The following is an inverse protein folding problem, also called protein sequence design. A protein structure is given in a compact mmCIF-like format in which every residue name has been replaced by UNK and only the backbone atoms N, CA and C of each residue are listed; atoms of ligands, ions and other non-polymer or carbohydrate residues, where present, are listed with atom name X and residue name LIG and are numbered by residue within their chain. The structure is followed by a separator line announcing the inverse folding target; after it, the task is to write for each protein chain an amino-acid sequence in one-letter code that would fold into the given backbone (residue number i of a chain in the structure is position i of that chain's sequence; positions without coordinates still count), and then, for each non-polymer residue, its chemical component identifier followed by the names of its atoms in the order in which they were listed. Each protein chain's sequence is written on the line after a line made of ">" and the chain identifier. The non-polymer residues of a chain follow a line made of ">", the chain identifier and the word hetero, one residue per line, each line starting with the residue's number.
data_IF_892585288820
#
_entry.id   IF_892585288820
#
_cell.length_a   1.000
_cell.length_b   1.000
_cell.length_c   1.000
_cell.angle_alpha   90.00
_cell.angle_beta   90.00
_cell.angle_gamma   90.00
#
_symmetry.space_group_name_H-M   'P 1'
#
loop_
_entity.id
_entity.type
_entity.pdbx_description
1 polymer ?
#
# COMPACT_ATOMS: atom_id res chain seq x y z
N UNK A 1 -4.80 7.06 -16.70
CA UNK A 1 -3.96 6.12 -16.21
C UNK A 1 -2.27 6.95 -15.84
N UNK A 2 -1.65 6.17 -15.19
CA UNK A 2 -0.13 7.19 -15.19
C UNK A 2 0.59 6.62 -16.32
N UNK A 3 1.10 7.28 -17.40
CA UNK A 3 2.19 7.08 -18.47
C UNK A 3 3.52 6.95 -18.32
N UNK A 4 4.16 8.24 -17.76
CA UNK A 4 5.81 8.18 -17.61
C UNK A 4 5.91 9.31 -16.39
N UNK A 5 7.17 9.46 -15.99
CA UNK A 5 7.84 10.53 -15.32
C UNK A 5 8.65 11.35 -15.86
N UNK A 6 8.24 12.69 -16.19
CA UNK A 6 8.70 14.23 -17.00
C UNK A 6 9.67 15.07 -16.33
N UNK A 7 10.40 15.62 -16.97
CA UNK A 7 11.59 16.50 -16.60
C UNK A 7 10.18 17.96 -16.33
N UNK A 8 10.20 18.87 -15.36
CA UNK A 8 9.55 19.80 -15.05
C UNK A 8 9.60 21.02 -16.10
N UNK A 9 8.68 21.78 -16.19
CA UNK A 9 8.79 22.74 -17.57
C UNK A 9 9.89 24.28 -16.74
N UNK A 10 10.02 25.09 -17.53
CA UNK A 10 10.66 25.83 -16.74
C UNK A 10 10.03 26.75 -15.95
N UNK A 11 8.69 26.96 -16.22
CA UNK A 11 7.70 27.61 -14.86
C UNK A 11 7.19 26.98 -14.08
N UNK A 12 6.72 25.82 -14.07
CA UNK A 12 6.80 24.20 -13.11
C UNK A 12 8.13 24.17 -11.98
N UNK A 13 9.18 24.45 -12.82
CA UNK A 13 10.68 24.28 -11.76
C UNK A 13 10.66 25.62 -11.25
N UNK A 14 10.54 26.74 -11.43
CA UNK A 14 10.38 28.11 -11.29
C UNK A 14 9.40 27.96 -9.98
N UNK A 15 8.59 27.29 -9.88
CA UNK A 15 7.51 27.35 -8.70
C UNK A 15 7.90 26.34 -8.04
N UNK A 16 8.99 25.55 -7.99
CA UNK A 16 9.90 24.53 -7.36
C UNK A 16 8.94 23.00 -7.54
N UNK A 17 8.95 22.68 -8.87
CA UNK A 17 8.47 20.97 -8.90
C UNK A 17 9.81 20.57 -9.00
N UNK A 18 10.16 19.24 -8.62
CA UNK A 18 11.17 18.11 -8.38
C UNK A 18 11.10 17.23 -9.52
N UNK A 19 9.79 17.10 -9.77
CA UNK A 19 9.39 15.78 -10.62
C UNK A 19 7.62 16.10 -11.22
N UNK A 20 7.70 15.45 -12.22
CA UNK A 20 6.29 15.43 -12.81
C UNK A 20 6.11 14.00 -13.13
N UNK A 21 4.59 13.97 -13.26
CA UNK A 21 3.95 12.47 -13.09
C UNK A 21 3.09 12.96 -14.46
N UNK A 22 3.11 11.99 -15.53
CA UNK A 22 2.22 12.41 -16.58
C UNK A 22 1.13 11.34 -16.59
N UNK A 23 -0.33 11.45 -16.67
CA UNK A 23 -1.10 11.08 -16.59
C UNK A 23 -2.11 10.77 -18.09
N UNK A 24 -2.45 9.90 -18.75
CA UNK A 24 -2.64 10.29 -20.10
C UNK A 24 -4.63 9.45 -19.56
N UNK A 25 -5.94 10.38 -20.18
CA UNK A 25 -7.37 10.34 -20.03
C UNK A 25 -7.29 9.17 -21.00
N UNK A 26 -7.84 7.93 -20.59
CA UNK A 26 -8.18 6.99 -21.24
C UNK A 26 -9.62 7.36 -22.21
N UNK A 27 -10.47 8.22 -21.91
CA UNK A 27 -11.18 8.89 -22.79
C UNK A 27 -11.20 9.38 -23.56
N UNK A 28 -10.30 10.68 -23.17
CA UNK A 28 -10.12 11.75 -24.05
C UNK A 28 -8.76 11.85 -25.04
N UNK A 29 -7.94 10.76 -24.38
CA UNK A 29 -6.75 10.76 -24.82
C UNK A 29 -5.29 11.93 -24.32
N UNK A 30 -6.17 12.98 -23.70
CA UNK A 30 -5.16 14.09 -22.58
C UNK A 30 -4.36 14.04 -22.17
N UNK A 31 -3.31 14.24 -22.09
CA UNK A 31 -2.07 14.52 -20.78
C UNK A 31 -2.11 15.57 -19.95
N UNK A 32 -2.59 14.90 -18.74
CA UNK A 32 -2.62 15.55 -17.81
C UNK A 32 -1.15 15.51 -16.85
N UNK A 33 -0.45 16.67 -16.15
CA UNK A 33 0.84 16.81 -15.88
C UNK A 33 0.49 16.92 -14.81
N UNK A 34 1.23 16.37 -13.88
CA UNK A 34 0.99 16.42 -12.24
C UNK A 34 2.92 16.30 -11.65
N UNK A 35 2.64 17.86 -11.42
CA UNK A 35 3.92 18.65 -10.85
C UNK A 35 4.27 18.01 -8.82
N UNK A 36 5.37 18.10 -8.82
CA UNK A 36 4.98 17.60 -7.74
C UNK A 36 5.95 18.80 -6.88
N UNK A 37 5.09 19.70 -6.33
CA UNK A 37 5.92 21.02 -5.97
C UNK A 37 6.21 21.01 -4.71
N UNK A 38 7.91 21.44 -4.24
CA UNK A 38 8.60 21.65 -2.53
C UNK A 38 7.85 22.84 -2.18
N UNK A 39 8.02 23.92 -2.81
CA UNK A 39 7.71 25.34 -2.49
C UNK A 39 5.94 25.17 -1.97
N UNK A 40 5.70 25.38 -0.22
CA UNK A 40 4.62 25.73 -0.12
C UNK A 40 3.59 27.20 -0.82
N UNK A 41 4.05 27.63 -1.12
CA UNK A 41 3.40 28.92 -1.54
C UNK A 41 2.88 28.64 -2.46
N UNK A 42 3.67 27.89 -3.49
CA UNK A 42 2.70 26.88 -4.84
C UNK A 42 1.34 25.74 -4.22
N UNK A 43 2.25 24.93 -3.17
CA UNK A 43 0.91 24.46 -2.34
C UNK A 43 -0.27 24.55 -2.39
N UNK A 44 -0.25 26.12 -1.69
CA UNK A 44 -1.87 27.07 -0.98
C UNK A 44 -2.54 27.35 -2.42
N UNK A 45 -1.89 27.14 -3.43
CA UNK A 45 -2.16 28.03 -4.97
C UNK A 45 -2.95 26.73 -5.56
N UNK A 46 -1.77 25.24 -5.27
CA UNK A 46 -2.71 24.48 -5.98
C UNK A 46 -3.82 23.06 -5.73
N UNK A 47 -3.28 23.30 -4.10
CA UNK A 47 -4.48 22.46 -3.24
C UNK A 47 -4.25 20.92 -3.80
N UNK A 48 -3.46 20.31 -4.14
CA UNK A 48 -3.84 19.16 -3.85
C UNK A 48 -2.05 18.66 -3.96
N UNK A 49 -1.98 17.43 -4.11
CA UNK A 49 -1.03 16.55 -3.21
C UNK A 49 -0.95 15.37 -3.08
N UNK A 50 0.55 14.61 -2.08
CA UNK A 50 0.64 13.39 -2.02
C UNK A 50 0.67 13.70 -0.19
N UNK A 51 1.40 12.77 0.60
CA UNK A 51 1.56 13.09 1.80
C UNK A 51 2.86 14.30 2.18
N UNK A 52 3.92 14.24 1.17
CA UNK A 52 4.79 15.24 1.10
C UNK A 52 4.25 16.42 1.23
N UNK A 53 3.36 16.97 0.36
CA UNK A 53 2.82 17.73 -0.24
C UNK A 53 1.78 18.33 0.78
N UNK A 54 1.28 17.66 1.70
CA UNK A 54 0.07 17.76 2.50
C UNK A 54 0.91 18.22 3.98
N UNK A 55 1.91 17.15 4.35
CA UNK A 55 3.07 17.60 5.19
C UNK A 55 3.78 19.08 5.23
N UNK A 56 3.57 19.45 3.84
CA UNK A 56 4.96 20.67 3.82
C UNK A 56 3.76 21.90 3.71
N UNK A 57 2.52 21.67 2.99
CA UNK A 57 2.08 22.85 3.29
C UNK A 57 1.46 23.27 4.55
N UNK A 58 1.10 22.13 5.10
CA UNK A 58 0.48 22.09 6.73
C UNK A 58 1.63 22.61 7.58
N UNK A 59 2.47 22.11 7.40
CA UNK A 59 3.98 22.88 8.23
C UNK A 59 3.81 24.29 8.29
N UNK A 60 3.69 24.49 6.98
CA UNK A 60 3.79 26.24 6.69
C UNK A 60 2.53 26.93 7.49
N UNK A 61 1.21 26.48 7.47
CA UNK A 61 0.12 26.65 7.90
C UNK A 61 0.17 26.61 9.56
N UNK A 62 0.71 25.52 9.52
CA UNK A 62 1.08 25.71 11.92
C UNK A 62 2.17 26.71 11.81
N UNK A 63 3.27 27.17 11.18
CA UNK A 63 4.30 28.44 11.31
C UNK A 63 3.93 29.47 11.23
N UNK A 64 2.96 29.59 10.05
CA UNK A 64 2.02 31.49 10.03
C UNK A 64 1.74 31.78 11.25
N UNK A 65 0.61 30.54 11.66
CA UNK A 65 -0.42 30.91 13.02
C UNK A 65 0.97 30.93 14.50
N UNK A 66 2.30 31.07 14.18
CA UNK A 66 3.15 31.07 15.62
C UNK A 66 3.12 29.90 16.31
N UNK A 67 2.99 29.00 15.65
CA UNK A 67 3.60 27.45 16.23
C UNK A 67 4.37 27.02 16.07
N UNK A 68 5.71 26.33 17.03
CA UNK A 68 6.38 25.73 16.74
C UNK A 68 6.69 24.24 16.67
N UNK A 69 6.94 23.91 15.42
CA UNK A 69 6.53 22.84 14.27
C UNK A 69 7.89 22.30 13.91
N UNK A 70 7.86 20.56 13.80
CA UNK A 70 8.94 19.87 12.75
C UNK A 70 8.22 19.29 11.81
N UNK A 71 8.99 19.31 10.78
CA UNK A 71 8.32 18.56 9.66
C UNK A 71 9.02 17.15 9.81
N UNK A 72 8.62 16.02 9.66
CA UNK A 72 8.67 14.65 10.03
C UNK A 72 8.52 13.68 9.08
N UNK A 73 9.46 12.93 8.72
CA UNK A 73 9.76 12.45 7.16
C UNK A 73 10.27 10.94 7.85
N UNK A 74 10.26 9.59 7.38
CA UNK A 74 10.72 8.69 7.46
C UNK A 74 11.08 7.99 6.38
N UNK A 75 11.92 7.06 6.65
CA UNK A 75 12.22 6.24 5.35
C UNK A 75 11.60 5.38 4.56
N UNK A 76 10.67 5.18 4.81
CA UNK A 76 9.43 4.21 3.99
C UNK A 76 8.28 5.49 3.11
N UNK A 77 9.00 6.39 3.00
CA UNK A 77 8.30 7.28 1.86
C UNK A 77 7.06 7.94 2.10
N UNK A 78 6.77 8.37 3.93
CA UNK A 78 5.87 9.01 4.31
C UNK A 78 6.47 10.36 5.06
N UNK A 79 5.37 11.00 5.50
CA UNK A 79 5.77 12.31 6.13
C UNK A 79 4.59 12.96 6.68
N UNK A 80 4.70 13.90 7.64
CA UNK A 80 3.65 14.58 8.69
C UNK A 80 4.93 15.46 9.45
N UNK A 81 3.55 16.11 10.43
CA UNK A 81 3.95 16.96 11.39
C UNK A 81 4.21 16.99 12.80
N UNK A 82 4.50 17.41 13.25
CA UNK A 82 5.33 17.39 14.72
C UNK A 82 4.57 19.16 15.42
N UNK A 83 3.69 19.30 16.60
CA UNK A 83 3.78 20.54 16.83
C UNK A 83 4.28 20.72 18.51
N UNK A 84 4.71 21.38 19.03
CA UNK A 84 5.09 21.51 20.44
C UNK A 84 4.38 22.17 21.05
N UNK A 85 3.52 21.41 22.26
CA UNK A 85 2.24 21.55 22.94
C UNK A 85 2.91 22.47 24.23
N UNK A 86 2.53 23.63 24.39
CA UNK A 86 3.30 24.50 25.38
C UNK A 86 2.38 24.00 26.66
N UNK A 87 1.33 23.50 26.48
CA UNK A 87 0.66 23.14 28.18
C UNK A 87 1.17 21.32 28.29
N UNK A 88 1.35 20.99 27.79
CA UNK A 88 1.82 19.01 27.96
C UNK A 88 3.12 19.06 28.29
N UNK A 89 4.33 20.52 27.64
CA UNK A 89 5.55 20.58 27.24
C UNK A 89 5.55 19.36 26.56
N UNK A 90 5.18 19.07 25.42
CA UNK A 90 5.46 17.94 24.66
C UNK A 90 5.22 18.20 23.26
N UNK A 91 5.56 16.77 22.20
CA UNK A 91 5.56 17.22 20.64
C UNK A 91 4.50 16.26 20.39
N UNK A 92 3.15 17.21 20.18
CA UNK A 92 2.12 16.54 19.08
C UNK A 92 2.24 15.67 17.86
N UNK A 93 1.92 14.24 17.78
CA UNK A 93 1.87 14.26 15.93
C UNK A 93 0.51 14.89 15.50
N UNK A 94 1.04 15.00 14.46
CA UNK A 94 -0.29 15.57 13.36
C UNK A 94 -0.45 15.42 12.19
N UNK A 95 -1.13 14.45 11.79
CA UNK A 95 -0.90 14.03 10.23
C UNK A 95 -1.85 14.77 9.20
N UNK A 96 -1.88 15.12 8.66
CA UNK A 96 -3.02 15.88 7.75
C UNK A 96 -3.33 15.59 6.88
N UNK A 97 -2.78 14.07 6.37
CA UNK A 97 -3.30 13.36 5.07
C UNK A 97 -4.75 12.59 6.05
N UNK A 98 -4.04 12.29 7.51
CA UNK A 98 -5.10 11.23 7.96
C UNK A 98 -6.33 11.64 8.50
N UNK A 99 -6.28 13.45 9.03
CA UNK A 99 -6.80 14.25 9.74
C UNK A 99 -6.80 13.75 11.47
N UNK A 100 -5.65 13.21 11.80
CA UNK A 100 -4.95 12.29 12.81
C UNK A 100 -4.46 13.29 13.91
N UNK A 101 -4.48 13.68 14.81
CA UNK A 101 -3.82 14.08 16.10
C UNK A 101 -3.57 13.01 17.16
N UNK A 102 -2.30 13.18 17.72
CA UNK A 102 -1.79 12.83 18.77
C UNK A 102 -2.18 11.32 18.89
N UNK A 103 -1.73 10.59 17.55
CA UNK A 103 -1.59 8.95 17.13
C UNK A 103 -0.06 8.58 16.42
N UNK A 104 1.07 8.50 17.37
CA UNK A 104 2.06 8.19 16.76
C UNK A 104 2.16 6.91 16.65
N UNK A 105 1.48 5.94 16.97
CA UNK A 105 1.82 4.73 16.64
C UNK A 105 0.47 4.17 15.38
N UNK A 106 0.03 5.22 14.72
CA UNK A 106 -0.59 4.99 13.62
C UNK A 106 0.20 4.06 12.29
N UNK A 107 0.88 4.32 12.67
CA UNK A 107 1.74 3.97 11.21
C UNK A 107 2.45 2.28 11.54
N UNK A 108 2.89 2.04 12.68
CA UNK A 108 3.77 0.44 12.84
C UNK A 108 2.55 -0.14 13.49
N UNK A 109 1.14 0.07 14.40
CA UNK A 109 0.28 -0.47 14.70
C UNK A 109 -0.85 -0.88 13.73
N UNK A 110 -1.43 0.38 13.36
CA UNK A 110 -2.46 0.88 12.51
C UNK A 110 -2.13 0.13 11.01
N UNK A 111 -1.50 0.93 10.42
CA UNK A 111 -1.00 0.68 8.93
C UNK A 111 0.31 -0.85 8.89
N UNK A 112 0.86 -0.99 10.01
CA UNK A 112 2.05 -2.44 10.13
C UNK A 112 3.05 -2.37 9.54
N UNK A 113 3.38 -0.90 9.03
CA UNK A 113 4.76 -0.49 8.58
C UNK A 113 6.07 -0.33 9.40
N UNK A 114 6.58 -1.12 8.50
CA UNK A 114 8.28 -1.67 9.47
C UNK A 114 8.89 -0.24 8.88
N UNK A 115 9.16 0.39 10.80
CA UNK A 115 9.60 1.35 10.44
C UNK A 115 11.10 1.62 10.86
N UNK A 116 12.07 2.01 10.40
CA UNK A 116 13.55 1.84 10.41
C UNK A 116 14.14 3.30 11.17
N UNK A 117 13.99 4.45 10.43
CA UNK A 117 14.41 6.24 10.68
C UNK A 117 13.43 7.23 10.57
N UNK A 118 12.91 7.71 11.67
CA UNK A 118 12.27 8.83 11.64
C UNK A 118 12.89 9.81 11.98
N UNK A 119 13.10 10.94 11.08
CA UNK A 119 13.39 12.07 11.70
C UNK A 119 12.48 13.67 11.69
N UNK A 120 12.09 13.94 12.54
CA UNK A 120 12.10 15.46 12.98
C UNK A 120 12.78 16.41 12.79
N UNK A 121 12.38 17.43 11.91
CA UNK A 121 13.36 18.85 10.99
C UNK A 121 12.67 19.96 11.36
N UNK A 122 13.18 20.61 12.08
CA UNK A 122 12.90 21.84 12.53
C UNK A 122 13.59 22.94 12.66
N UNK A 123 13.29 24.58 12.51
CA UNK A 123 14.37 25.42 12.22
C UNK A 123 16.02 25.73 13.79
N UNK A 124 15.45 25.21 14.57
CA UNK A 124 16.11 24.80 15.51
C UNK A 124 17.24 23.66 16.31
N UNK A 125 16.35 22.47 15.57
CA UNK A 125 17.01 21.44 15.83
C UNK A 125 16.48 20.68 14.76
N UNK A 126 17.17 19.16 14.64
CA UNK A 126 17.34 17.73 14.20
C UNK A 126 16.88 16.91 15.47
N UNK A 127 15.74 15.58 15.11
CA UNK A 127 15.78 14.96 16.24
C UNK A 127 15.11 13.53 15.63
N UNK A 128 16.07 12.52 16.18
CA UNK A 128 15.79 11.22 15.87
C UNK A 128 14.59 10.87 16.96
N UNK A 129 13.17 10.59 15.87
CA UNK A 129 12.02 10.99 16.67
C UNK A 129 11.51 9.52 16.91
N UNK A 130 12.13 8.18 15.59
CA UNK A 130 11.63 7.11 15.62
C UNK A 130 10.86 6.05 16.85
N UNK A 131 11.43 5.99 17.99
CA UNK A 131 10.90 5.33 18.95
C UNK A 131 9.53 6.33 19.44
N UNK A 132 8.81 7.32 19.31
CA UNK A 132 7.94 7.96 19.18
C UNK A 132 6.57 6.98 18.53
N UNK A 133 7.21 6.51 16.96
CA UNK A 133 6.34 6.12 16.36
C UNK A 133 6.58 4.75 16.27
N UNK A 134 7.27 4.14 17.21
CA UNK A 134 7.35 2.19 17.18
C UNK A 134 7.15 1.86 18.64
N UNK A 135 6.71 0.72 18.88
CA UNK A 135 6.50 0.58 19.67
C UNK A 135 7.60 -0.96 19.78
N UNK A 136 8.00 -1.74 19.44
CA UNK A 136 8.70 -2.69 19.31
C UNK A 136 10.00 -2.22 19.30
N UNK A 137 10.72 -1.37 20.23
CA UNK A 137 12.09 -0.58 19.93
C UNK A 137 13.00 -1.89 19.49
N UNK A 138 12.94 -2.82 20.26
CA UNK A 138 14.19 -3.78 19.95
C UNK A 138 14.27 -4.38 18.52
N UNK A 139 13.24 -4.54 18.21
CA UNK A 139 12.69 -5.03 16.69
C UNK A 139 13.56 -4.39 15.69
N UNK A 140 13.05 -2.79 16.07
CA UNK A 140 13.38 -1.93 15.17
C UNK A 140 14.99 -1.29 15.17
N UNK A 141 15.48 -1.37 16.42
CA UNK A 141 16.84 -1.28 16.49
C UNK A 141 17.83 -2.40 15.51
N UNK A 142 17.10 -3.73 15.42
CA UNK A 142 17.59 -4.87 14.50
C UNK A 142 17.79 -4.11 13.34
N UNK A 143 16.18 -3.57 12.85
CA UNK A 143 16.40 -3.28 11.56
C UNK A 143 17.28 -1.79 11.04
N UNK A 144 17.89 -1.38 12.16
CA UNK A 144 18.26 -0.21 12.15
C UNK A 144 19.57 -0.45 11.57
N UNK A 145 20.13 -1.01 10.27
CA UNK A 145 21.37 -0.68 9.56
C UNK A 145 22.07 0.11 9.02
N UNK A 146 21.94 1.00 8.43
CA UNK A 146 22.22 2.10 7.37
C UNK A 146 23.61 3.02 8.33
N UNK A 147 23.51 3.19 9.48
CA UNK A 147 24.48 3.79 10.13
C UNK A 147 24.65 3.08 11.38
N UNK A 148 25.58 3.23 12.19
CA UNK A 148 25.87 2.82 13.55
C UNK A 148 25.01 3.97 14.41
N UNK A 149 24.61 3.50 15.91
CA UNK A 149 23.67 4.57 16.06
C UNK A 149 24.88 5.54 16.57
N UNK A 150 25.79 5.15 17.32
CA UNK A 150 26.67 6.27 18.03
C UNK A 150 27.00 6.98 17.04
N UNK A 151 27.48 7.21 15.52
CA UNK A 151 28.03 8.11 14.31
C UNK A 151 26.81 8.73 14.37
N UNK A 152 24.68 8.25 14.14
CA UNK A 152 24.26 9.27 14.08
C UNK A 152 24.16 10.19 15.32
N UNK A 153 24.15 9.61 16.21
CA UNK A 153 24.00 10.31 17.55
C UNK A 153 25.05 11.55 17.57
N UNK A 154 26.15 11.19 17.60
CA UNK A 154 27.37 12.12 17.22
C UNK A 154 26.78 13.19 16.21
N UNK A 155 26.69 12.95 14.99
CA UNK A 155 25.96 13.50 13.71
C UNK A 155 24.93 14.52 14.23
N UNK A 156 23.70 14.22 14.59
CA UNK A 156 22.40 14.53 15.11
C UNK A 156 23.13 16.09 16.00
N UNK A 157 24.02 15.39 17.14
CA UNK A 157 24.75 16.43 18.05
C UNK A 157 24.96 17.70 17.41
N UNK A 158 26.54 17.35 16.73
CA UNK A 158 26.98 18.23 15.91
C UNK A 158 26.37 19.23 14.91
N UNK A 159 25.05 19.07 14.15
CA UNK A 159 24.10 19.39 13.51
C UNK A 159 23.53 20.36 14.60
N UNK A 160 22.76 19.89 15.43
CA UNK A 160 22.10 20.60 16.42
C UNK A 160 22.70 22.12 17.18
N UNK A 161 24.35 21.37 17.60
CA UNK A 161 25.16 22.79 18.15
C UNK A 161 25.20 23.43 16.54
N UNK A 162 25.57 23.51 15.54
CA UNK A 162 25.44 24.75 14.66
C UNK A 162 24.19 25.45 14.25
N UNK A 163 22.75 24.90 14.15
CA UNK A 163 21.73 25.11 14.05
C UNK A 163 21.69 26.24 15.17
N UNK A 164 22.02 26.08 16.36
CA UNK A 164 21.63 27.12 17.71
C UNK A 164 22.83 27.65 18.01
N UNK A 165 23.94 28.01 16.76
CA UNK A 165 25.23 28.67 17.77
C UNK A 165 24.78 30.28 17.78
N UNK A 166 24.19 30.66 16.94
CA UNK A 166 23.53 31.77 17.30
C UNK A 166 22.80 31.98 17.95
N UNK A 167 21.92 31.41 18.76
CA UNK A 167 20.71 31.63 19.20
C UNK A 167 20.97 31.93 21.13
N UNK A 168 20.01 32.89 21.06
CA UNK A 168 20.18 33.80 22.79
C UNK A 168 20.32 32.02 23.72
N UNK A 169 21.05 32.39 24.67
CA UNK A 169 21.53 31.33 25.72
C UNK A 169 19.77 30.98 26.48
N UNK A 170 18.88 31.80 26.73
CA UNK A 170 17.50 31.38 27.48
C UNK A 170 17.32 30.47 26.19
N UNK A 171 16.83 30.77 24.99
CA UNK A 171 16.26 29.51 24.09
C UNK A 171 17.15 28.37 24.32
N UNK A 172 18.53 28.01 24.07
CA UNK A 172 19.07 27.32 24.04
C UNK A 172 19.11 26.38 25.05
N UNK A 173 18.54 26.79 26.29
CA UNK A 173 18.50 26.62 27.26
C UNK A 173 17.09 25.90 27.86
N UNK A 174 16.24 26.12 27.05
CA UNK A 174 14.56 25.57 27.16
C UNK A 174 14.73 24.49 26.08
N UNK A 175 15.35 24.56 25.05
CA UNK A 175 15.48 23.29 23.75
C UNK A 175 16.39 22.22 24.57
N UNK A 176 17.21 22.73 25.52
CA UNK A 176 18.18 21.25 26.03
C UNK A 176 17.00 20.89 26.84
N UNK A 177 16.27 21.50 28.00
CA UNK A 177 15.57 21.13 28.49
C UNK A 177 14.07 20.19 27.98
N UNK A 178 13.50 20.83 26.82
CA UNK A 178 12.60 20.45 26.11
C UNK A 178 13.38 18.62 25.42
N UNK A 179 14.53 18.58 25.17
CA UNK A 179 15.30 17.64 24.56
C UNK A 179 15.55 16.55 25.70
N UNK A 180 16.13 17.41 26.78
CA UNK A 180 16.12 15.62 28.42
C UNK A 180 15.16 15.29 28.06
N UNK A 181 13.39 16.03 28.66
CA UNK A 181 11.83 15.45 28.70
C UNK A 181 11.44 14.74 27.27
N UNK A 182 11.71 14.93 25.92
CA UNK A 182 11.34 13.99 24.94
C UNK A 182 12.24 12.56 24.76
N UNK A 183 13.63 13.16 25.20
CA UNK A 183 14.39 11.45 25.77
C UNK A 183 13.68 10.61 26.95
N UNK A 184 13.31 11.01 27.88
CA UNK A 184 12.39 10.84 28.99
C UNK A 184 11.48 9.90 28.08
N UNK A 185 11.31 10.64 27.38
CA UNK A 185 9.56 9.62 26.51
C UNK A 185 9.74 8.93 25.81
N UNK A 186 10.68 8.98 24.67
CA UNK A 186 11.30 8.11 23.35
C UNK A 186 11.94 6.92 24.03
N UNK A 187 12.40 6.47 25.52
CA UNK A 187 12.71 5.41 26.05
C UNK A 187 11.25 4.54 26.24
N UNK A 188 10.35 5.34 26.63
CA UNK A 188 9.48 4.19 27.04
C UNK A 188 8.09 4.11 26.06
N UNK A 189 7.67 3.49 25.40
CA UNK A 189 6.92 3.00 24.38
C UNK A 189 6.00 3.10 24.71
N UNK A 190 5.22 3.00 25.72
CA UNK A 190 3.93 2.77 26.40
C UNK A 190 3.61 4.10 26.55
N UNK A 191 4.29 5.57 26.19
CA UNK A 191 3.70 6.63 26.09
C UNK A 191 3.45 7.37 25.08
N UNK A 192 3.81 6.42 23.84
CA UNK A 192 3.27 6.51 22.65
C UNK A 192 1.83 5.76 22.09
N UNK A 193 1.10 4.86 23.27
CA UNK A 193 -0.14 4.61 23.22
C UNK A 193 -0.90 5.56 23.33
N UNK A 194 -1.88 5.61 22.62
CA UNK A 194 -3.29 6.26 22.32
C UNK A 194 -4.33 6.00 21.53
N UNK A 195 -5.68 6.03 22.53
CA UNK A 195 -6.70 5.66 22.09
C UNK A 195 -6.70 5.53 20.02
N UNK A 196 -7.24 5.16 19.12
CA UNK A 196 -7.49 4.95 17.83
C UNK A 196 -6.07 4.74 17.23
N UNK A 197 -5.03 4.27 17.78
CA UNK A 197 -3.89 3.53 17.12
C UNK A 197 -3.97 2.37 16.10
N UNK A 198 -4.68 2.05 16.34
CA UNK A 198 -5.65 0.63 15.61
C UNK A 198 -6.41 0.76 14.22
N UNK A 199 -6.09 2.38 14.10
CA UNK A 199 -6.93 3.37 12.37
C UNK A 199 -6.11 2.39 11.69
N UNK A 200 -7.18 1.98 10.27
CA UNK A 200 -6.13 1.53 9.31
C UNK A 200 -5.79 2.72 8.40
N UNK A 201 -4.99 2.66 7.31
CA UNK A 201 -4.83 3.97 6.41
C UNK A 201 -6.36 4.49 5.70
N UNK A 202 -6.49 5.28 5.54
CA UNK A 202 -7.55 6.38 5.22
C UNK A 202 -7.29 6.76 3.38
N UNK A 203 -6.04 7.75 3.62
CA UNK A 203 -5.30 7.91 2.36
C UNK A 203 -4.67 6.90 1.83
N UNK A 204 -4.87 7.45 0.33
CA UNK A 204 -4.36 6.48 -0.86
C UNK A 204 -5.96 5.55 -1.52
N UNK A 205 -5.21 5.43 -2.81
CA UNK A 205 -6.41 4.73 -3.42
C UNK A 205 -5.90 2.88 -2.64
N UNK A 206 -7.48 2.36 -2.81
CA UNK A 206 -7.57 1.38 -2.41
C UNK A 206 -7.07 0.00 -2.54
N UNK A 207 -6.35 -0.48 -4.00
CA UNK A 207 -5.35 -0.71 -4.62
C UNK A 207 -4.29 -0.75 -3.82
N UNK A 208 -3.59 0.82 -3.89
CA UNK A 208 -2.34 1.13 -2.82
C UNK A 208 -2.02 0.62 -1.87
N UNK A 209 -3.48 0.75 -0.67
CA UNK A 209 -3.16 -0.12 0.42
C UNK A 209 -3.53 -1.18 1.28
N UNK A 210 -3.67 -2.02 -0.13
CA UNK A 210 -4.14 -3.50 -0.35
C UNK A 210 -2.79 -4.45 -0.38
N UNK A 211 -2.02 -3.57 -1.62
CA UNK A 211 -1.22 -4.09 -1.80
C UNK A 211 0.32 -3.61 -1.44
N UNK A 212 0.18 -3.02 -0.12
CA UNK A 212 1.25 -3.13 1.10
C UNK A 212 0.87 -3.19 2.33
N UNK A 213 0.07 -4.15 2.40
CA UNK A 213 -0.76 -4.96 3.35
C UNK A 213 -1.53 -4.15 4.82
N UNK A 214 -1.91 -2.93 4.62
CA UNK A 214 -1.84 -1.93 5.39
C UNK A 214 -3.48 -1.95 5.49
N UNK A 215 -4.58 -2.57 5.13
CA UNK A 215 -5.87 -3.40 5.24
C UNK A 215 -6.01 -4.51 5.55
N UNK A 216 -6.46 -5.59 5.81
CA UNK A 216 -7.18 -6.89 6.16
C UNK A 216 -8.03 -6.99 5.09
N UNK A 217 -7.70 -7.92 3.99
CA UNK A 217 -8.69 -8.32 3.13
C UNK A 217 -10.09 -9.08 3.74
N UNK A 218 -10.95 -8.42 3.63
CA UNK A 218 -12.42 -9.04 4.07
C UNK A 218 -12.74 -9.56 2.91
N UNK A 219 -13.06 -11.35 3.55
CA UNK A 219 -13.72 -12.20 2.39
C UNK A 219 -14.64 -12.44 1.47
N UNK A 220 -14.03 -11.92 0.20
CA UNK A 220 -15.50 -11.54 -0.46
C UNK A 220 -16.22 -12.69 -1.03
N UNK A 221 -17.58 -13.16 -1.09
CA UNK A 221 -18.25 -14.76 -1.87
C UNK A 221 -19.10 -13.35 -2.46
N UNK A 222 -18.85 -14.46 -3.97
CA UNK A 222 -19.57 -14.11 -5.14
C UNK A 222 -21.04 -14.46 -5.35
N UNK A 223 -21.85 -13.53 -4.95
CA UNK A 223 -23.38 -14.03 -5.22
C UNK A 223 -23.60 -13.71 -6.65
N UNK A 224 -24.55 -14.33 -7.02
CA UNK A 224 -25.15 -14.21 -8.23
C UNK A 224 -26.36 -13.07 -8.19
N UNK A 225 -26.08 -12.52 -9.38
CA UNK A 225 -27.46 -10.74 -9.33
C UNK A 225 -28.60 -11.37 -9.98
N UNK A 226 -29.98 -11.17 -9.87
CA UNK A 226 -30.70 -11.63 -9.99
C UNK A 226 -30.56 -11.42 -11.84
N UNK A 227 -30.32 -10.25 -12.14
CA UNK A 227 -30.54 -10.25 -13.91
C UNK A 227 -29.34 -11.79 -14.63
N UNK A 228 -28.07 -11.94 -13.64
CA UNK A 228 -27.28 -13.00 -14.09
C UNK A 228 -28.01 -14.43 -14.24
N UNK A 229 -29.20 -14.33 -12.87
CA UNK A 229 -29.88 -15.93 -12.51
C UNK A 229 -31.18 -15.58 -14.05
N UNK A 230 -31.69 -14.51 -13.93
CA UNK A 230 -32.65 -14.76 -15.32
C UNK A 230 -31.69 -14.85 -16.70
N UNK A 231 -30.47 -14.10 -17.08
CA UNK A 231 -29.69 -14.88 -18.04
C UNK A 231 -29.12 -16.28 -18.58
N UNK A 232 -29.52 -16.77 -17.12
CA UNK A 232 -28.73 -18.00 -16.89
C UNK A 232 -27.13 -18.12 -17.07
N UNK A 233 -26.30 -17.37 -17.16
CA UNK A 233 -25.10 -16.96 -17.58
C UNK A 233 -24.78 -16.14 -16.29
N UNK A 234 -23.32 -16.83 -15.83
CA UNK A 234 -22.54 -15.79 -15.12
C UNK A 234 -20.98 -15.32 -16.00
N UNK A 235 -20.28 -14.50 -15.79
CA UNK A 235 -19.23 -14.48 -16.65
C UNK A 235 -18.47 -13.37 -15.65
N UNK A 236 -17.29 -13.24 -15.05
CA UNK A 236 -16.08 -13.03 -14.06
C UNK A 236 -14.79 -12.67 -15.33
N UNK A 237 -14.80 -12.00 -15.53
CA UNK A 237 -13.33 -11.79 -16.03
C UNK A 237 -12.11 -11.15 -15.26
N UNK A 238 -11.02 -11.19 -15.23
CA UNK A 238 -9.90 -9.82 -14.44
C UNK A 238 -8.96 -9.89 -15.31
N UNK A 239 -8.53 -8.76 -15.53
CA UNK A 239 -7.51 -8.05 -16.12
C UNK A 239 -6.20 -7.48 -15.10
N UNK A 240 -5.34 -8.55 -15.04
CA UNK A 240 -4.00 -8.50 -14.42
C UNK A 240 -3.09 -7.09 -15.11
N UNK A 241 -3.11 -6.49 -15.87
CA UNK A 241 -2.80 -5.03 -16.51
C UNK A 241 -3.58 -3.87 -15.74
N UNK A 242 -4.66 -3.84 -16.22
CA UNK A 242 -5.42 -2.94 -15.08
C UNK A 242 -5.87 -3.18 -14.04
N UNK A 243 -5.75 -4.27 -13.33
CA UNK A 243 -6.12 -4.26 -12.33
C UNK A 243 -7.49 -4.17 -12.17
N UNK A 244 -8.33 -4.96 -13.05
CA UNK A 244 -9.64 -4.52 -12.81
C UNK A 244 -10.03 -5.94 -12.95
N UNK A 245 -11.28 -6.25 -12.09
CA UNK A 245 -12.65 -7.20 -12.96
C UNK A 245 -13.72 -6.41 -13.40
N UNK A 246 -14.36 -7.24 -14.42
CA UNK A 246 -15.59 -7.05 -15.63
C UNK A 246 -16.16 -7.80 -15.01
N UNK A 247 -18.08 -7.67 -14.74
CA UNK A 247 -18.78 -8.48 -14.78
C UNK A 247 -20.32 -8.26 -16.10
N UNK A 248 -20.16 -9.29 -16.50
CA UNK A 248 -21.09 -9.22 -18.55
C UNK A 248 -21.86 -8.36 -18.15
N UNK A 249 -22.85 -8.84 -17.19
CA UNK A 249 -24.49 -8.53 -16.98
C UNK A 249 -23.94 -7.22 -15.97
N UNK A 250 -23.01 -6.52 -15.63
CA UNK A 250 -22.87 -5.61 -15.44
C UNK A 250 -22.03 -4.21 -15.94
N UNK A 251 -21.83 -4.17 -16.89
CA UNK A 251 -20.91 -3.59 -17.43
C UNK A 251 -20.24 -2.06 -17.74
N UNK A 252 -21.52 -1.73 -16.77
CA UNK A 252 -20.58 -0.50 -16.32
C UNK A 252 -19.95 -0.23 -15.01
N UNK A 253 -20.28 -0.95 -14.26
CA UNK A 253 -19.16 -1.42 -12.60
C UNK A 253 -18.08 -1.87 -13.38
N UNK A 254 -16.66 -1.11 -13.39
CA UNK A 254 -15.62 -2.05 -13.31
C UNK A 254 -14.98 -1.61 -11.58
N UNK A 255 -14.85 -2.94 -11.62
CA UNK A 255 -14.13 -3.37 -10.19
C UNK A 255 -12.58 -3.36 -9.87
N UNK A 256 -12.18 -1.89 -8.90
CA UNK A 256 -10.66 -2.12 -9.62
C UNK A 256 -9.91 -2.82 -8.25
N UNK A 257 -8.67 -3.51 -8.24
CA UNK A 257 -8.02 -3.94 -7.45
C UNK A 257 -8.29 -5.49 -7.05
N UNK A 258 -7.16 -6.47 -7.66
CA UNK A 258 -6.93 -7.71 -7.25
C UNK A 258 -7.87 -8.72 -6.26
N UNK A 259 -8.13 -7.86 -4.91
CA UNK A 259 -7.97 -8.12 -4.05
C UNK A 259 -9.92 -7.98 -3.95
N UNK A 260 -10.29 -7.52 -4.72
CA UNK A 260 -12.20 -7.34 -4.70
C UNK A 260 -12.97 -8.42 -4.54
N UNK A 261 -12.54 -9.44 -5.11
CA UNK A 261 -13.25 -10.75 -5.70
C UNK A 261 -12.51 -12.00 -4.57
N UNK A 262 -11.67 -11.85 -3.74
CA UNK A 262 -11.20 -12.97 -3.62
C UNK A 262 -11.84 -13.21 -2.26
N UNK A 263 -12.03 -14.71 -1.82
CA UNK A 263 -12.64 -15.26 -0.93
C UNK A 263 -11.06 -15.26 -0.01
N UNK A 264 -10.12 -15.69 -0.18
CA UNK A 264 -8.85 -16.04 0.86
C UNK A 264 -7.67 -15.26 -0.19
N UNK A 265 -7.17 -14.35 0.62
CA UNK A 265 -5.73 -14.19 0.23
C UNK A 265 -4.56 -13.95 0.96
N UNK A 266 -3.59 -14.80 1.08
CA UNK A 266 -2.86 -14.85 1.75
C UNK A 266 -0.82 -14.58 1.57
N UNK A 267 -0.13 -13.76 1.66
CA UNK A 267 1.29 -14.27 1.25
C UNK A 267 1.38 -13.69 -0.05
N UNK A 268 0.06 -12.92 -1.05
CA UNK A 268 0.12 -12.87 -2.13
C UNK A 268 -0.18 -10.95 -2.82
N UNK A 269 0.67 -11.25 -3.63
CA UNK A 269 1.17 -9.59 -3.58
C UNK A 269 0.87 -10.11 -5.80
N UNK A 270 0.38 -8.38 -6.18
CA UNK A 270 0.54 -8.33 -7.84
C UNK A 270 1.43 -7.36 -7.62
N UNK A 271 2.58 -8.09 -8.87
CA UNK A 271 3.78 -7.22 -8.87
C UNK A 271 3.78 -7.29 -10.56
N UNK A 272 4.41 -5.73 -10.54
CA UNK A 272 4.70 -5.16 -12.13
C UNK A 272 5.91 -4.22 -12.19
N UNK A 273 6.65 -5.77 -12.82
CA UNK A 273 8.17 -5.27 -13.43
C UNK A 273 8.05 -4.42 -14.73
N UNK A 274 8.73 -3.16 -14.61
CA UNK A 274 8.72 -2.09 -15.41
C UNK A 274 9.51 -2.50 -16.57
N UNK A 275 11.32 -2.84 -16.10
CA UNK A 275 12.01 -3.04 -17.13
C UNK A 275 11.92 -4.19 -18.16
N UNK A 276 11.12 -5.62 -17.42
CA UNK A 276 10.52 -6.25 -18.86
C UNK A 276 9.53 -6.09 -19.39
N UNK A 277 8.64 -4.67 -18.75
CA UNK A 277 7.11 -4.87 -19.10
C UNK A 277 6.11 -5.52 -19.13
N UNK A 278 5.96 -6.59 -17.46
CA UNK A 278 5.18 -7.69 -17.35
C UNK A 278 4.04 -7.95 -16.18
N UNK A 279 2.91 -7.84 -15.61
CA UNK A 279 2.63 -8.18 -14.37
C UNK A 279 2.06 -9.30 -13.98
N UNK A 280 1.91 -10.03 -12.86
CA UNK A 280 1.67 -10.80 -12.45
C UNK A 280 1.30 -10.82 -10.86
N UNK A 281 1.08 -12.15 -11.00
CA UNK A 281 0.48 -12.61 -9.53
C UNK A 281 1.76 -13.34 -9.03
N UNK A 282 2.56 -12.96 -7.52
CA UNK A 282 3.33 -13.92 -6.67
C UNK A 282 2.77 -14.35 -5.65
N UNK A 283 4.14 -14.34 -4.85
CA UNK A 283 3.95 -14.56 -3.80
C UNK A 283 4.70 -13.42 -2.63
N UNK A 284 4.38 -13.01 -1.66
CA UNK A 284 5.06 -11.52 -0.69
C UNK A 284 6.51 -12.59 -0.60
N UNK A 285 7.32 -11.28 -0.13
CA UNK A 285 8.29 -11.55 -0.08
C UNK A 285 8.98 -12.23 1.33
N UNK A 286 9.97 -12.70 1.14
CA UNK A 286 10.30 -13.93 2.39
C UNK A 286 9.40 -14.97 2.47
N UNK A 287 8.04 -14.82 2.00
CA UNK A 287 7.01 -16.20 2.47
C UNK A 287 7.56 -17.58 1.61
N UNK A 288 7.01 -18.08 2.59
CA UNK A 288 7.20 -19.94 1.82
C UNK A 288 6.14 -19.98 1.20
N UNK A 289 5.04 -20.14 1.26
CA UNK A 289 3.51 -20.22 0.91
C UNK A 289 2.63 -19.14 0.58
N UNK A 290 2.03 -19.26 -0.39
CA UNK A 290 0.85 -17.93 -0.58
C UNK A 290 -0.22 -18.67 -1.07
N UNK A 291 -1.22 -18.44 -0.93
CA UNK A 291 -2.79 -19.06 -1.07
C UNK A 291 -3.70 -17.50 -1.75
N UNK A 292 -4.07 -17.95 -2.97
CA UNK A 292 -5.54 -16.99 -3.03
C UNK A 292 -6.58 -17.69 -3.63
N UNK A 293 -7.99 -17.50 -3.24
CA UNK A 293 -9.34 -18.24 -3.98
C UNK A 293 -10.10 -17.09 -4.07
N UNK A 294 -10.89 -17.70 -5.03
CA UNK A 294 -12.55 -17.25 -6.21
C UNK A 294 -13.25 -17.76 -5.31
N UNK A 295 -14.67 -17.68 -4.53
CA UNK A 295 -15.43 -18.13 -3.89
C UNK A 295 -17.07 -18.11 -4.67
N UNK A 296 -17.61 -18.71 -5.24
CA UNK A 296 -18.76 -18.31 -6.06
C UNK A 296 -20.24 -19.27 -5.02
N UNK A 297 -20.86 -18.33 -4.44
CA UNK A 297 -22.10 -18.97 -3.58
C UNK A 297 -23.06 -19.33 -4.82
N UNK A 298 -23.74 -20.39 -4.55
CA UNK A 298 -24.36 -21.34 -5.48
C UNK A 298 -25.93 -20.72 -5.21
N UNK A 299 -26.27 -20.46 -3.57
CA UNK A 299 -27.52 -20.50 -3.11
C UNK A 299 -29.18 -21.08 -3.42
N UNK A 300 -28.59 -22.53 -3.88
CA UNK A 300 -29.53 -23.41 -3.91
C UNK A 300 -29.41 -23.26 -6.23
N UNK A 301 -28.67 -22.41 -6.83
CA UNK A 301 -28.67 -22.94 -8.12
C UNK A 301 -28.00 -24.04 -8.69
N UNK A 302 -28.20 -24.42 -9.50
CA UNK A 302 -27.46 -26.05 -10.15
C UNK A 302 -27.19 -25.44 -11.17
N UNK A 303 -25.68 -25.64 -11.61
CA UNK A 303 -24.65 -25.41 -12.06
C UNK A 303 -25.33 -26.62 -13.44
N UNK A 304 -25.03 -25.94 -15.04
CA UNK A 304 -25.45 -26.91 -16.00
C UNK A 304 -23.58 -26.58 -16.52
N UNK A 305 -22.86 -26.08 -16.45
CA UNK A 305 -21.65 -25.77 -17.13
C UNK A 305 -20.80 -24.69 -16.58
N UNK A 306 -19.36 -25.47 -16.61
CA UNK A 306 -18.39 -24.27 -16.04
C UNK A 306 -17.05 -24.26 -16.75
N UNK A 307 -16.97 -22.98 -17.31
CA UNK A 307 -15.58 -22.79 -17.61
C UNK A 307 -14.84 -21.98 -17.01
N UNK A 308 -13.57 -22.09 -16.67
CA UNK A 308 -12.31 -21.51 -16.02
C UNK A 308 -11.41 -21.38 -16.46
N UNK A 309 -10.65 -20.28 -16.95
CA UNK A 309 -9.27 -20.23 -17.87
C UNK A 309 -7.95 -19.33 -17.10
N UNK A 310 -7.36 -19.34 -16.27
CA UNK A 310 -6.54 -18.99 -15.53
C UNK A 310 -4.99 -18.32 -16.41
N UNK A 311 -4.98 -19.46 -17.98
CA UNK A 311 -3.84 -19.27 -18.44
C UNK A 311 -2.89 -20.00 -17.45
N UNK A 312 -1.66 -20.48 -18.39
CA UNK A 312 -0.70 -21.22 -18.21
C UNK A 312 0.04 -20.19 -17.01
N UNK A 313 0.22 -20.83 -15.63
CA UNK A 313 0.85 -20.29 -14.72
C UNK A 313 2.48 -20.34 -14.84
N UNK A 314 3.42 -19.39 -14.67
CA UNK A 314 4.56 -19.50 -14.90
C UNK A 314 5.22 -19.89 -14.38
N UNK A 315 6.25 -21.17 -14.20
CA UNK A 315 6.87 -21.21 -12.95
C UNK A 315 8.29 -21.50 -13.69
N UNK A 316 9.27 -21.61 -12.62
CA UNK A 316 10.84 -20.79 -12.68
C UNK A 316 11.28 -21.31 -11.64
N UNK A 317 12.72 -22.19 -11.90
CA UNK A 317 13.45 -23.02 -11.12
C UNK A 317 12.65 -24.12 -10.19
N UNK A 318 13.02 -24.10 -8.73
CA UNK A 318 12.30 -24.76 -7.94
C UNK A 318 10.64 -24.49 -7.32
N UNK A 319 9.90 -23.27 -7.95
CA UNK A 319 9.31 -22.83 -8.00
C UNK A 319 7.65 -23.67 -8.13
N UNK A 320 6.55 -23.92 -7.75
CA UNK A 320 5.80 -24.84 -7.66
C UNK A 320 4.47 -24.11 -7.42
N UNK A 321 2.99 -24.02 -8.27
CA UNK A 321 1.61 -23.65 -7.85
C UNK A 321 0.95 -24.58 -8.48
N UNK A 322 -0.49 -24.75 -8.13
CA UNK A 322 -1.40 -25.66 -8.63
C UNK A 322 -2.54 -24.82 -8.28
N UNK A 323 -4.03 -25.10 -8.99
CA UNK A 323 -5.13 -24.15 -9.22
C UNK A 323 -6.00 -25.64 -8.76
N UNK A 324 -6.77 -25.41 -8.10
CA UNK A 324 -8.31 -26.35 -8.09
C UNK A 324 -9.27 -25.60 -7.96
N UNK A 325 -10.35 -26.33 -8.72
CA UNK A 325 -12.06 -25.99 -8.17
C UNK A 325 -12.42 -26.78 -7.40
N UNK A 326 -13.02 -26.47 -6.21
CA UNK A 326 -13.45 -27.33 -5.64
C UNK A 326 -15.09 -27.05 -5.25
N UNK A 327 -15.97 -27.86 -5.12
CA UNK A 327 -17.66 -27.83 -5.07
C UNK A 327 -18.04 -29.10 -4.01
N UNK A 328 -18.55 -28.93 -3.27
CA UNK A 328 -19.05 -30.06 -2.64
C UNK A 328 -17.84 -30.97 -1.67
N UNK A 329 -17.85 -32.09 -2.49
CA UNK A 329 -16.64 -32.64 -2.15
C UNK A 329 -16.42 -33.03 -3.70
N UNK A 330 -16.36 -32.61 -4.30
CA UNK A 330 -15.56 -32.67 -5.75
C UNK A 330 -14.06 -31.78 -5.63
N UNK A 331 -13.16 -32.13 -5.88
CA UNK A 331 -12.24 -30.88 -6.31
C UNK A 331 -11.24 -31.77 -7.56
N UNK A 332 -11.20 -30.91 -8.82
CA UNK A 332 -10.54 -31.15 -10.00
C UNK A 332 -9.53 -30.13 -9.91
N UNK A 333 -8.28 -30.64 -10.49
CA UNK A 333 -7.21 -30.00 -10.66
C UNK A 333 -7.34 -29.17 -11.98
N UNK A 334 -7.12 -27.98 -12.10
CA UNK A 334 -6.81 -27.23 -13.14
C UNK A 334 -5.82 -27.89 -14.25
N UNK A 335 -6.04 -27.80 -15.58
CA UNK A 335 -4.68 -28.21 -16.37
C UNK A 335 -3.60 -27.41 -16.88
N UNK A 336 -2.71 -27.97 -17.24
CA UNK A 336 -1.57 -27.58 -17.41
C UNK A 336 -1.49 -25.85 -18.25
N UNK A 337 -2.37 -25.51 -19.41
CA UNK A 337 -2.93 -25.06 -20.05
C UNK A 337 -3.60 -23.31 -19.43
N UNK A 338 -4.00 -23.71 -18.29
CA UNK A 338 -4.86 -23.23 -17.43
C UNK A 338 -6.18 -23.20 -17.94
N UNK A 339 -6.95 -24.38 -18.26
CA UNK A 339 -8.69 -24.97 -18.68
C UNK A 339 -9.38 -25.47 -17.90
N UNK A 340 -9.83 -25.21 -17.31
CA UNK A 340 -10.90 -26.38 -16.63
C UNK A 340 -12.60 -26.39 -17.35
N UNK A 341 -13.26 -27.20 -17.84
CA UNK A 341 -14.37 -27.45 -18.22
C UNK A 341 -15.03 -28.32 -17.24
N UNK A 342 -16.12 -28.19 -16.83
CA UNK A 342 -16.96 -28.81 -16.07
C UNK A 342 -18.36 -28.98 -15.98
N UNK A 343 -19.21 -30.14 -16.26
CA UNK A 343 -20.81 -30.41 -16.31
C UNK A 343 -20.90 -31.21 -15.05
N UNK A 344 -20.27 -31.78 -14.57
CA UNK A 344 -20.63 -32.69 -13.22
C UNK A 344 -20.64 -32.19 -12.18
N UNK A 345 -21.48 -31.35 -11.26
CA UNK A 345 -21.53 -30.92 -10.10
C UNK A 345 -22.60 -31.88 -8.99
N UNK A 346 -21.42 -31.91 -8.46
CA UNK A 346 -22.68 -32.97 -6.64
C UNK A 346 -23.08 -31.40 -6.60
N UNK A 347 -23.88 -31.66 -5.56
CA UNK A 347 -24.72 -31.22 -4.67
C UNK A 347 -23.76 -29.82 -3.62
N UNK A 348 -23.34 -28.47 -3.89
CA UNK A 348 -22.31 -27.73 -3.70
C UNK A 348 -23.37 -26.50 -3.62
N UNK A 349 -23.09 -25.87 -1.89
CA UNK A 349 -23.68 -24.76 -2.00
C UNK A 349 -22.52 -23.31 -2.15
N UNK A 350 -21.54 -23.81 -2.91
CA UNK A 350 -20.53 -22.69 -3.64
C UNK A 350 -19.38 -23.37 -4.20
N UNK A 351 -19.45 -22.80 -5.30
CA UNK A 351 -17.70 -23.13 -5.81
C UNK A 351 -16.43 -22.22 -5.33
N UNK A 352 -15.83 -22.97 -5.43
CA UNK A 352 -14.00 -22.44 -5.02
C UNK A 352 -13.05 -22.66 -5.84
N UNK A 353 -12.34 -21.66 -6.52
CA UNK A 353 -11.23 -21.93 -7.22
C UNK A 353 -9.94 -21.16 -6.14
N UNK A 354 -8.99 -22.48 -6.15
CA UNK A 354 -8.30 -22.29 -5.08
C UNK A 354 -6.60 -21.74 -6.55
N UNK A 355 -5.96 -21.16 -5.80
CA UNK A 355 -4.59 -21.31 -6.04
C UNK A 355 -3.58 -21.14 -5.00
N UNK A 356 -2.68 -22.28 -5.05
CA UNK A 356 -1.25 -22.06 -4.03
C UNK A 356 0.01 -21.86 -4.20
N UNK A 357 0.41 -21.50 -4.20
CA UNK A 357 2.36 -21.43 -4.55
C UNK A 357 2.91 -20.99 -3.40
N UNK A 358 4.13 -22.20 -4.07
CA UNK A 358 5.09 -23.10 -3.02
C UNK A 358 6.44 -23.26 -3.34
N UNK A 359 7.55 -23.62 -2.84
CA UNK A 359 8.76 -23.52 -3.37
C UNK A 359 9.82 -22.76 -4.08
N UNK A 360 10.80 -22.48 -4.87
CA UNK A 360 11.80 -21.36 -5.16
C UNK A 360 12.83 -21.74 -4.64
N UNK A 361 13.81 -20.49 -4.91
CA UNK A 361 15.04 -20.93 -4.29
C UNK A 361 15.82 -19.63 -4.45
N UNK A 362 16.17 -19.59 -3.06
CA UNK A 362 17.06 -18.12 -2.80
C UNK A 362 16.32 -17.14 -2.57
N UNK A 363 16.90 -15.73 -2.42
CA UNK A 363 15.79 -14.43 -2.09
C UNK A 363 14.88 -14.02 -3.06
N UNK A 364 14.81 -14.30 -4.17
CA UNK A 364 13.94 -14.37 -5.00
C UNK A 364 12.69 -15.78 -5.36
N UNK A 365 12.70 -16.05 -4.77
CA UNK A 365 12.03 -17.79 -4.21
C UNK A 365 10.37 -17.38 -4.20
N UNK A 366 10.19 -16.11 -4.21
CA UNK A 366 8.53 -15.71 -3.80
C UNK A 366 7.92 -15.59 -4.89
N UNK A 367 8.67 -15.00 -6.49
CA UNK A 367 8.47 -15.01 -7.57
C UNK A 367 8.39 -15.91 -8.81
N UNK A 368 9.43 -17.20 -7.88
CA UNK A 368 9.45 -18.45 -9.16
C UNK A 368 8.00 -19.15 -9.97
N UNK A 369 7.08 -18.75 -8.89
CA UNK A 369 5.60 -19.12 -9.63
C UNK A 369 4.83 -17.74 -9.47
N UNK A 370 4.75 -17.53 -11.01
CA UNK A 370 3.35 -16.98 -11.67
C UNK A 370 2.38 -16.63 -11.89
N UNK A 371 1.66 -16.02 -11.83
CA UNK A 371 0.03 -16.62 -12.25
C UNK A 371 -0.51 -14.85 -12.83
N UNK A 372 -1.20 -15.44 -13.85
CA UNK A 372 -1.55 -14.10 -14.77
C UNK A 372 -0.38 -13.52 -14.92
N UNK A 373 0.69 -14.06 -15.42
CA UNK A 373 1.94 -13.56 -16.38
C UNK A 373 1.57 -12.51 -18.03
N UNK A 374 1.61 -11.35 -17.80
CA UNK A 374 0.57 -10.62 -19.02
C UNK A 374 2.15 -9.70 -19.21
N UNK A 375 2.66 -9.74 -20.58
CA UNK A 375 2.90 -8.35 -21.36
C UNK A 375 2.44 -7.04 -20.74
N UNK A 376 2.56 -5.94 -20.83
CA UNK A 376 2.32 -4.93 -20.48
C UNK A 376 1.70 -3.59 -21.65
N UNK A 377 2.32 -4.51 -22.86
CA UNK A 377 2.57 -4.00 -24.14
C UNK A 377 1.25 -4.73 -24.63
N UNK A 378 0.87 -5.51 -24.32
CA UNK A 378 -0.14 -6.69 -25.53
C UNK A 378 -1.12 -7.57 -23.97
N UNK A 379 -2.10 -6.27 -23.66
CA UNK A 379 -3.11 -6.66 -22.39
C UNK A 379 -3.94 -8.39 -22.82
N UNK A 380 -4.23 -9.01 -22.11
CA UNK A 380 -5.20 -10.17 -22.24
C UNK A 380 -6.24 -10.10 -20.81
N UNK A 381 -7.26 -11.10 -20.73
CA UNK A 381 -7.89 -11.42 -19.99
C UNK A 381 -7.26 -11.94 -19.56
N UNK A 382 -6.81 -12.39 -17.65
CA UNK A 382 -6.21 -13.14 -17.34
C UNK A 382 -7.01 -14.14 -16.64
N UNK A 383 -7.60 -14.21 -15.91
CA UNK A 383 -8.83 -14.85 -15.39
C UNK A 383 -10.51 -14.79 -16.39
N UNK A 384 -10.87 -16.00 -16.40
CA UNK A 384 -12.14 -16.05 -16.76
C UNK A 384 -12.61 -17.26 -16.39
N UNK A 385 -13.74 -16.41 -15.47
CA UNK A 385 -15.00 -17.88 -15.03
C UNK A 385 -16.40 -17.48 -15.63
N UNK A 386 -16.61 -18.64 -16.00
CA UNK A 386 -18.04 -18.54 -16.89
C UNK A 386 -18.60 -19.93 -16.31
N UNK A 387 -20.09 -19.31 -15.79
CA UNK A 387 -20.81 -20.49 -15.25
C UNK A 387 -22.41 -20.40 -16.01
N UNK A 388 -22.65 -21.36 -16.94
CA UNK A 388 -24.54 -21.65 -17.15
C UNK A 388 -24.90 -22.24 -15.74
N UNK A 389 -26.27 -21.81 -16.28
CA UNK A 389 -26.92 -22.08 -15.07
C UNK A 389 -28.46 -22.94 -15.46
N UNK A 390 -29.23 -23.93 -15.10
CA UNK A 390 -30.53 -24.70 -15.74
C UNK A 390 -31.54 -23.72 -15.56
#
# INVERSE_FOLDING_TARGET
>A
MFSESSTPTYDEKQRGADRVEVYNCTQCNQRYRFARFNNPATLIETREGRCGEWANCFALCCRAIGLEVRYVTCTEDHAWVEVFDLESQTWIHLDPCENVIDTPLLYEKGWKKTINYVFAISKDHVQDVTWRYTFHHKETLQRRKAVRELVLLNCLTKLNQRLQKELPEERRNVLRHRQLREAIQLLNPKLSLREGTEQGRKSGGVAWRLARMEMKHEPVEINLTEAEKEAKLFVLEYDIVQDAYYRQNNKDEVTRGLFSYLKEARNIQRKVEKDWKVAYICRTEDSKNGDLSWRINLDGIKPKLLRINIGKIAIFHSGKANATLCGGNLCQMIDDDGNLEMTDFEDADHLELSVNFRGGDGEQAFQHSQLFRTSLCEPSISLRIELEIE
#
